data_IF_695630620701
#
_entry.id   IF_695630620701
#
_cell.length_a   1.000
_cell.length_b   1.000
_cell.length_c   1.000
_cell.angle_alpha   90.00
_cell.angle_beta   90.00
_cell.angle_gamma   90.00
#
_symmetry.space_group_name_H-M   'P 1'
#
loop_
_entity.id
_entity.type
_entity.pdbx_description
1 polymer ?
#
# COMPACT_ATOMS: atom_id res chain seq x y z
N UNK A 1 -18.75 -19.72 7.66
CA UNK A 1 -17.73 -19.30 8.50
C UNK A 1 -16.38 -18.57 8.10
N UNK A 2 -15.93 -17.56 8.08
CA UNK A 2 -14.36 -17.11 7.82
C UNK A 2 -14.14 -16.76 8.96
N UNK A 3 -12.78 -16.87 9.91
CA UNK A 3 -12.44 -16.78 10.70
C UNK A 3 -12.01 -14.89 10.71
N UNK A 4 -13.06 -14.49 11.56
CA UNK A 4 -12.82 -12.63 11.82
C UNK A 4 -11.96 -12.81 12.56
N UNK A 5 -10.74 -12.64 11.83
CA UNK A 5 -9.74 -12.08 12.99
C UNK A 5 -9.90 -10.54 13.32
N UNK A 6 -10.08 -10.99 14.57
CA UNK A 6 -10.20 -9.51 15.63
C UNK A 6 -9.10 -8.53 15.16
N UNK A 7 -9.64 -7.59 15.56
CA UNK A 7 -9.44 -6.21 15.25
C UNK A 7 -7.46 -6.27 15.37
N UNK A 8 -7.10 -6.77 16.55
CA UNK A 8 -5.96 -6.83 17.62
C UNK A 8 -5.26 -7.67 17.11
N UNK A 9 -5.36 -8.62 16.16
CA UNK A 9 -4.71 -9.83 15.42
C UNK A 9 -4.30 -8.95 13.65
N UNK A 10 -5.55 -8.33 13.73
CA UNK A 10 -5.02 -7.37 12.22
C UNK A 10 -4.20 -6.86 11.94
N UNK A 11 -4.34 -5.57 13.36
CA UNK A 11 -2.85 -4.92 14.12
C UNK A 11 -1.73 -5.80 13.81
N UNK A 12 -1.98 -6.58 14.42
CA UNK A 12 -0.18 -7.67 14.66
C UNK A 12 0.15 -8.01 13.71
N UNK A 13 -0.78 -8.87 12.60
CA UNK A 13 -0.48 -8.86 10.94
C UNK A 13 0.30 -7.84 10.06
N UNK A 14 -0.80 -6.60 10.27
CA UNK A 14 -0.06 -5.57 9.95
C UNK A 14 1.76 -5.25 10.19
N UNK A 15 1.69 -5.34 11.39
CA UNK A 15 2.93 -5.05 12.05
C UNK A 15 4.21 -5.93 11.58
N UNK A 16 3.62 -7.46 11.45
CA UNK A 16 3.91 -8.32 11.11
C UNK A 16 4.74 -8.01 9.47
N UNK A 17 3.81 -7.82 8.70
CA UNK A 17 4.14 -7.96 7.21
C UNK A 17 4.82 -6.21 7.23
N UNK A 18 4.85 -4.79 8.30
CA UNK A 18 5.69 -3.62 7.61
C UNK A 18 6.86 -4.43 8.13
N UNK A 19 7.22 -4.98 8.75
CA UNK A 19 8.62 -5.78 9.35
C UNK A 19 9.42 -6.00 8.77
N UNK A 20 9.08 -7.74 8.01
CA UNK A 20 9.05 -8.23 6.50
C UNK A 20 9.37 -7.50 5.49
N UNK A 21 8.95 -6.58 5.60
CA UNK A 21 9.07 -5.18 4.31
C UNK A 21 10.35 -4.72 4.44
N UNK A 22 10.30 -4.53 5.32
CA UNK A 22 11.16 -3.37 6.10
C UNK A 22 12.87 -4.27 5.64
N UNK A 23 12.46 -5.26 6.39
CA UNK A 23 13.99 -6.65 6.37
C UNK A 23 13.83 -6.49 4.86
N UNK A 24 13.18 -7.02 3.96
CA UNK A 24 13.56 -7.27 2.76
C UNK A 24 14.10 -6.22 1.94
N UNK A 25 13.47 -4.57 1.81
CA UNK A 25 13.79 -3.84 1.41
C UNK A 25 15.51 -3.34 1.79
N UNK A 26 15.92 -3.91 3.87
CA UNK A 26 17.37 -3.82 4.07
C UNK A 26 18.09 -4.59 3.46
N UNK A 27 18.13 -5.62 2.91
CA UNK A 27 18.53 -7.06 2.50
C UNK A 27 18.90 -6.48 1.23
N UNK A 28 17.85 -5.87 0.47
CA UNK A 28 18.03 -5.49 -1.11
C UNK A 28 19.15 -4.12 -0.99
N UNK A 29 19.26 -3.29 -0.47
CA UNK A 29 20.26 -2.62 -0.15
C UNK A 29 21.53 -2.75 0.29
N UNK A 30 21.70 -3.97 1.14
CA UNK A 30 22.97 -4.39 1.65
C UNK A 30 23.47 -5.53 0.53
N UNK A 31 22.64 -6.38 -0.30
CA UNK A 31 23.07 -6.73 -1.63
C UNK A 31 23.89 -6.00 -2.43
N UNK A 32 23.00 -4.79 -2.94
CA UNK A 32 23.34 -3.53 -3.71
C UNK A 32 24.79 -2.88 -3.24
N UNK A 33 25.14 -2.71 -2.28
CA UNK A 33 26.47 -2.28 -1.72
C UNK A 33 27.43 -3.63 -1.75
N UNK A 34 27.27 -4.58 -1.24
CA UNK A 34 28.42 -5.24 -2.08
C UNK A 34 28.83 -5.99 -3.10
N UNK A 35 27.32 -5.55 -3.95
CA UNK A 35 28.15 -5.45 -5.57
C UNK A 35 29.22 -4.93 -5.95
N UNK A 36 28.43 -2.86 -5.66
CA UNK A 36 29.23 -2.14 -5.88
C UNK A 36 30.77 -2.41 -4.82
N UNK A 37 30.75 -2.70 -3.80
CA UNK A 37 31.90 -2.79 -3.65
C UNK A 37 32.80 -4.23 -4.00
N UNK A 38 31.90 -5.30 -4.42
CA UNK A 38 32.98 -6.09 -5.27
C UNK A 38 33.52 -5.78 -6.75
N UNK A 39 32.65 -4.47 -7.57
CA UNK A 39 33.23 -4.12 -8.68
C UNK A 39 34.05 -2.93 -8.98
N UNK A 40 34.15 -2.67 -7.01
CA UNK A 40 34.84 -1.72 -7.07
C UNK A 40 36.82 -2.03 -6.37
N UNK A 41 36.86 -3.40 -6.02
CA UNK A 41 37.91 -4.09 -5.99
C UNK A 41 38.60 -4.95 -7.40
N UNK A 42 37.56 -5.21 -8.11
CA UNK A 42 37.97 -5.70 -9.61
C UNK A 42 38.62 -5.07 -10.37
N UNK A 43 38.68 -3.40 -10.52
CA UNK A 43 39.39 -2.36 -10.72
C UNK A 43 40.97 -1.94 -10.61
N UNK A 44 41.38 -2.68 -9.15
CA UNK A 44 42.46 -2.45 -8.80
C UNK A 44 43.68 -3.13 -9.71
N UNK A 45 43.35 -4.60 -9.84
CA UNK A 45 44.43 -5.19 -10.10
C UNK A 45 44.98 -6.08 -11.92
N UNK A 46 44.07 -5.22 -12.49
CA UNK A 46 44.49 -4.70 -14.15
C UNK A 46 45.87 -3.99 -14.26
N UNK A 47 46.73 -3.40 -13.63
CA UNK A 47 47.76 -2.80 -14.77
C UNK A 47 49.25 -3.23 -14.41
N UNK A 48 49.41 -4.38 -14.89
CA UNK A 48 51.08 -4.55 -15.94
C UNK A 48 51.41 -5.85 -16.13
N UNK A 49 51.40 -5.07 -17.32
CA UNK A 49 52.32 -6.03 -18.90
C UNK A 49 53.83 -5.84 -18.57
N UNK A 50 54.43 -7.03 -19.20
CA UNK A 50 54.34 -7.19 -20.62
C UNK A 50 55.15 -8.45 -20.53
N UNK A 51 54.76 -9.56 -21.81
CA UNK A 51 55.18 -10.44 -22.55
C UNK A 51 56.97 -10.26 -22.97
N UNK A 52 57.80 -12.16 -23.30
CA UNK A 52 57.03 -12.82 -23.99
C UNK A 52 57.62 -14.10 -23.34
N UNK A 53 57.45 -15.14 -24.47
CA UNK A 53 57.46 -16.41 -24.60
C UNK A 53 58.70 -17.64 -24.22
N UNK A 54 58.13 -18.77 -23.89
CA UNK A 54 58.36 -19.90 -24.30
C UNK A 54 57.45 -21.27 -24.67
N UNK A 55 58.15 -22.13 -25.75
CA UNK A 55 57.39 -23.21 -25.79
C UNK A 55 57.71 -24.40 -24.65
N UNK A 56 56.74 -25.23 -24.90
CA UNK A 56 57.48 -26.79 -24.83
C UNK A 56 55.75 -27.94 -24.98
N UNK A 57 56.04 -29.09 -25.79
CA UNK A 57 54.60 -29.72 -25.20
C UNK A 57 54.13 -31.02 -24.57
N UNK A 58 53.66 -31.39 -24.96
CA UNK A 58 53.41 -32.77 -24.66
C UNK A 58 52.75 -33.28 -23.28
N UNK A 59 51.59 -34.29 -22.43
CA UNK A 59 50.94 -35.12 -23.09
C UNK A 59 50.00 -35.22 -22.24
N UNK A 60 48.53 -36.35 -22.20
CA UNK A 60 48.55 -37.48 -21.45
C UNK A 60 46.56 -37.41 -21.24
N UNK A 61 46.40 -38.49 -21.46
CA UNK A 61 44.94 -39.03 -21.69
C UNK A 61 44.36 -38.60 -20.48
N UNK A 62 42.91 -39.29 -19.85
CA UNK A 62 41.81 -40.14 -19.23
C UNK A 62 41.89 -40.60 -18.07
N UNK A 63 41.17 -40.56 -16.95
CA UNK A 63 41.04 -41.38 -16.44
C UNK A 63 39.52 -41.00 -15.37
N UNK A 64 38.69 -42.37 -15.97
CA UNK A 64 36.91 -42.41 -15.18
C UNK A 64 37.93 -43.42 -14.06
N UNK A 65 37.36 -42.92 -12.57
CA UNK A 65 37.78 -43.58 -11.18
C UNK A 65 36.31 -43.08 -10.80
N UNK A 66 34.91 -44.48 -10.77
CA UNK A 66 33.84 -45.17 -9.88
C UNK A 66 34.96 -45.75 -8.27
N UNK A 67 34.31 -44.90 -7.62
CA UNK A 67 34.73 -45.73 -6.02
C UNK A 67 33.55 -45.14 -5.09
N UNK A 68 32.39 -46.23 -4.78
CA UNK A 68 31.25 -46.51 -4.21
C UNK A 68 31.62 -46.35 -2.80
N UNK A 69 30.41 -45.90 -2.06
CA UNK A 69 29.97 -45.63 -0.73
C UNK A 69 30.78 -45.39 0.67
N UNK A 70 30.72 -44.05 1.26
CA UNK A 70 30.59 -44.69 2.73
C UNK A 70 29.47 -43.16 3.49
N UNK A 71 28.54 -43.30 3.94
CA UNK A 71 27.70 -42.89 4.97
C UNK A 71 28.24 -41.35 5.12
N UNK A 72 27.45 -40.28 5.19
CA UNK A 72 26.94 -39.44 6.24
C UNK A 72 26.28 -38.14 6.07
N UNK A 73 25.09 -37.63 6.24
CA UNK A 73 24.24 -36.20 6.47
C UNK A 73 22.96 -35.70 5.45
N UNK A 74 22.31 -36.12 5.54
CA UNK A 74 21.20 -35.67 5.28
C UNK A 74 21.01 -34.63 3.71
N UNK A 75 20.93 -34.61 2.73
CA UNK A 75 20.40 -34.39 1.62
C UNK A 75 18.89 -34.59 1.70
N UNK A 76 18.35 -33.93 1.99
CA UNK A 76 16.88 -33.50 2.08
C UNK A 76 16.51 -33.22 0.85
N UNK A 77 16.79 -33.30 -0.45
CA UNK A 77 15.99 -33.22 -1.72
C UNK A 77 14.76 -33.21 -1.60
N UNK A 78 14.33 -32.33 -1.08
CA UNK A 78 12.66 -31.97 -1.52
C UNK A 78 12.32 -31.62 -2.41
N UNK A 79 11.94 -32.14 -4.03
CA UNK A 79 11.26 -31.74 -4.99
C UNK A 79 10.47 -30.83 -4.52
N UNK A 80 11.25 -29.29 -5.40
CA UNK A 80 10.20 -28.21 -5.05
C UNK A 80 8.88 -28.81 -6.63
N UNK A 81 7.98 -29.16 -6.00
CA UNK A 81 7.07 -29.27 -6.61
C UNK A 81 6.24 -27.86 -6.26
N UNK A 82 5.93 -27.44 -7.97
CA UNK A 82 5.95 -25.84 -7.80
C UNK A 82 4.68 -25.63 -7.56
N UNK A 83 4.32 -24.97 -6.01
CA UNK A 83 3.15 -24.52 -5.58
C UNK A 83 2.70 -23.18 -6.43
N UNK A 84 1.91 -23.45 -6.84
CA UNK A 84 1.18 -22.46 -7.41
C UNK A 84 0.31 -21.67 -6.09
N UNK A 85 0.94 -21.09 -5.75
CA UNK A 85 0.34 -20.04 -4.76
C UNK A 85 -1.00 -19.19 -5.65
N UNK A 86 -1.83 -19.44 -5.02
CA UNK A 86 -3.20 -19.13 -5.34
C UNK A 86 -3.31 -17.66 -4.26
N UNK A 87 -3.73 -16.80 -5.43
CA UNK A 87 -4.03 -15.26 -5.03
C UNK A 87 -5.12 -15.44 -3.93
N UNK A 88 -4.68 -14.42 -2.87
CA UNK A 88 -5.70 -14.19 -1.96
C UNK A 88 -6.92 -12.93 -2.13
N UNK A 89 -8.36 -13.52 -2.90
CA UNK A 89 -9.25 -12.27 -2.73
C UNK A 89 -9.66 -11.88 -1.74
N UNK A 90 -10.19 -10.67 -2.22
CA UNK A 90 -10.84 -9.67 -1.53
C UNK A 90 -12.30 -9.84 -1.31
N UNK A 91 -12.78 -9.44 -0.38
CA UNK A 91 -14.53 -9.69 -0.40
C UNK A 91 -14.89 -8.43 -1.60
N UNK A 92 -14.58 -6.90 -1.70
CA UNK A 92 -14.55 -6.68 -2.88
C UNK A 92 -13.75 -6.23 -3.38
N UNK A 93 -14.09 -5.70 -4.78
CA UNK A 93 -13.03 -5.19 -5.88
C UNK A 93 -12.49 -3.85 -5.42
N UNK A 94 -11.54 -3.24 -5.35
CA UNK A 94 -11.09 -1.63 -5.22
C UNK A 94 -10.75 -0.85 -6.02
N UNK A 95 -10.65 -0.09 -6.63
CA UNK A 95 -9.87 1.61 -7.77
C UNK A 95 -9.38 2.01 -6.94
N UNK A 96 -8.05 2.02 -7.24
CA UNK A 96 -7.32 3.73 -7.15
C UNK A 96 -7.41 5.04 -8.40
N UNK A 97 -7.52 5.75 -7.67
CA UNK A 97 -8.02 7.04 -8.45
C UNK A 97 -6.93 8.37 -8.19
N UNK A 98 -6.31 9.02 -8.74
CA UNK A 98 -5.81 10.04 -8.25
C UNK A 98 -6.15 11.33 -9.01
N UNK A 99 -6.21 12.30 -8.34
CA UNK A 99 -6.49 13.71 -9.03
C UNK A 99 -4.89 14.68 -9.15
N UNK A 100 -4.60 14.79 -10.55
CA UNK A 100 -3.63 15.79 -10.42
C UNK A 100 -3.75 17.42 -10.54
N UNK A 101 -2.73 17.88 -9.23
CA UNK A 101 -2.78 19.32 -8.76
C UNK A 101 -2.43 19.63 -10.32
N UNK A 102 -2.27 19.46 -10.73
CA UNK A 102 -1.70 20.56 -13.09
C UNK A 102 -3.22 20.53 -13.48
N UNK A 103 -3.84 19.45 -13.49
CA UNK A 103 -5.05 19.24 -13.90
C UNK A 103 -6.29 19.70 -13.48
N UNK A 104 -6.48 19.70 -12.05
CA UNK A 104 -7.08 20.44 -11.55
C UNK A 104 -6.95 22.18 -10.98
N UNK A 105 -6.18 23.01 -11.36
CA UNK A 105 -6.25 23.77 -11.75
C UNK A 105 -6.82 24.36 -12.28
N UNK A 106 -7.16 23.60 -13.50
CA UNK A 106 -7.75 23.60 -15.03
C UNK A 106 -8.83 23.08 -15.47
N UNK A 107 -9.54 22.94 -14.32
CA UNK A 107 -10.76 22.32 -14.13
C UNK A 107 -12.16 23.03 -14.44
N UNK A 108 -12.74 23.01 -15.31
CA UNK A 108 -14.27 24.10 -14.90
C UNK A 108 -15.21 23.26 -13.93
N UNK A 109 -15.23 21.81 -13.85
CA UNK A 109 -16.16 21.23 -13.07
C UNK A 109 -15.21 20.25 -11.86
N UNK A 110 -15.65 20.58 -10.77
CA UNK A 110 -14.47 19.76 -9.95
C UNK A 110 -14.78 17.89 -10.11
N UNK A 111 -13.71 17.32 -9.89
CA UNK A 111 -13.10 15.56 -10.77
C UNK A 111 -13.30 15.62 -11.63
N UNK A 112 -13.38 16.27 -12.82
CA UNK A 112 -13.14 16.08 -14.59
C UNK A 112 -11.67 15.25 -14.41
N UNK A 113 -11.05 15.78 -13.35
CA UNK A 113 -8.92 15.55 -13.85
C UNK A 113 -9.20 14.60 -12.71
N UNK A 114 -10.06 13.45 -12.55
CA UNK A 114 -9.53 12.01 -11.37
C UNK A 114 -9.66 11.06 -12.35
N UNK A 115 -9.02 10.66 -12.18
CA UNK A 115 -8.46 9.47 -13.43
C UNK A 115 -8.45 8.21 -12.26
N UNK A 116 -8.99 6.74 -12.65
CA UNK A 116 -8.26 5.48 -12.51
C UNK A 116 -7.67 5.11 -12.79
N UNK A 117 -6.71 4.60 -11.61
CA UNK A 117 -5.06 4.20 -12.00
C UNK A 117 -5.23 2.54 -12.14
N UNK A 118 -5.39 2.08 -11.31
CA UNK A 118 -5.92 0.39 -11.44
C UNK A 118 -7.24 -0.09 -10.43
N UNK A 119 -7.71 -1.06 -10.49
CA UNK A 119 -8.01 -1.65 -9.97
C UNK A 119 -8.10 -3.35 -9.60
N UNK A 120 -8.10 -3.68 -8.15
CA UNK A 120 -7.77 -4.68 -7.93
C UNK A 120 -8.66 -5.53 -6.89
N UNK A 121 -8.24 -7.00 -7.07
CA UNK A 121 -9.17 -7.60 -6.31
C UNK A 121 -8.28 -8.58 -5.35
N UNK A 122 -7.51 -8.83 -5.67
CA UNK A 122 -6.69 -9.44 -4.55
C UNK A 122 -5.63 -9.02 -3.78
N UNK A 123 -5.14 -9.54 -2.57
CA UNK A 123 -4.08 -8.93 -1.58
C UNK A 123 -3.08 -8.70 -2.46
N UNK A 124 -2.59 -9.78 -3.09
CA UNK A 124 -1.34 -9.57 -3.92
C UNK A 124 -1.05 -8.06 -4.89
N UNK A 125 -2.32 -8.07 -5.53
CA UNK A 125 -2.43 -6.94 -6.58
C UNK A 125 -2.36 -5.94 -5.55
N UNK A 126 -3.44 -5.50 -4.19
CA UNK A 126 -3.33 -4.68 -3.62
C UNK A 126 -1.86 -4.36 -3.27
N UNK A 127 -0.97 -5.33 -2.95
CA UNK A 127 0.46 -4.73 -2.36
C UNK A 127 1.84 -4.67 -3.22
N UNK A 128 1.26 -5.26 -4.81
CA UNK A 128 2.04 -4.67 -6.12
C UNK A 128 1.77 -3.70 -6.52
N UNK A 129 0.48 -2.81 -6.20
CA UNK A 129 0.33 -1.91 -6.67
C UNK A 129 0.65 -0.38 -5.15
N UNK A 130 0.76 -0.64 -3.92
CA UNK A 130 1.48 -0.33 -3.33
C UNK A 130 2.55 -0.11 -3.02
N UNK A 131 3.33 -0.69 -3.22
CA UNK A 131 4.82 -0.45 -3.52
C UNK A 131 5.13 -0.05 -4.47
N UNK A 132 4.48 0.13 -5.52
CA UNK A 132 4.75 0.90 -6.87
C UNK A 132 4.09 2.69 -6.87
N UNK A 133 3.30 2.68 -6.14
CA UNK A 133 2.89 3.92 -6.37
C UNK A 133 3.85 5.02 -5.16
N UNK A 134 3.25 6.00 -5.23
CA UNK A 134 3.64 7.31 -3.90
C UNK A 134 2.88 7.28 -2.89
N UNK A 135 3.56 7.06 -1.55
CA UNK A 135 2.78 7.36 -0.13
C UNK A 135 2.51 8.65 -0.29
N UNK A 136 1.50 8.99 0.49
CA UNK A 136 1.10 10.59 1.05
C UNK A 136 2.32 11.81 0.65
N UNK A 137 3.42 11.25 1.74
CA UNK A 137 4.55 11.91 1.77
C UNK A 137 4.90 12.23 0.84
N UNK A 138 5.14 11.92 -0.19
CA UNK A 138 5.67 12.22 -1.55
C UNK A 138 5.07 12.29 -3.24
N UNK A 139 4.00 12.61 -2.48
CA UNK A 139 2.86 13.47 -3.38
C UNK A 139 2.91 15.07 -3.63
N UNK A 140 2.53 15.46 -4.42
CA UNK A 140 2.46 16.61 -5.56
C UNK A 140 1.45 17.27 -3.98
N UNK A 141 2.16 18.44 -3.88
CA UNK A 141 1.28 19.66 -3.52
C UNK A 141 0.17 20.22 -3.82
N UNK A 142 -1.57 19.76 -3.55
CA UNK A 142 -2.71 19.83 -3.83
C UNK A 142 -2.67 18.43 -4.57
N UNK A 143 -2.22 17.36 -4.65
CA UNK A 143 -3.01 15.95 -4.78
C UNK A 143 -3.82 15.70 -3.63
N UNK A 144 -4.44 14.84 -4.56
CA UNK A 144 -5.81 13.65 -3.93
C UNK A 144 -5.47 12.59 -4.43
N UNK A 145 -5.39 11.50 -3.34
CA UNK A 145 -5.30 9.82 -3.89
C UNK A 145 -6.44 9.07 -3.32
N UNK A 146 -6.92 8.59 -3.80
CA UNK A 146 -8.03 7.83 -3.63
C UNK A 146 -8.50 6.60 -3.72
N UNK A 147 -9.12 5.82 -2.71
CA UNK A 147 -9.22 4.17 -2.93
C UNK A 147 -10.77 4.03 -2.59
N UNK A 148 -11.57 3.21 -3.46
CA UNK A 148 -13.27 3.36 -3.30
C UNK A 148 -13.00 1.97 -4.08
N UNK A 149 -14.38 1.57 -3.44
CA UNK A 149 -14.94 0.49 -3.82
C UNK A 149 -15.44 0.10 -5.06
N UNK A 150 -15.58 -1.08 -5.91
CA UNK A 150 -14.83 -1.07 -7.43
C UNK A 150 -16.41 -0.22 -8.00
N UNK A 151 -16.89 0.76 -9.05
CA UNK A 151 -17.77 1.08 -9.21
C UNK A 151 -18.53 2.44 -8.65
N UNK A 152 -18.01 2.64 -7.87
CA UNK A 152 -18.31 3.80 -7.21
C UNK A 152 -17.14 5.08 -7.30
N UNK A 153 -17.25 5.99 -8.19
CA UNK A 153 -16.72 6.78 -8.32
C UNK A 153 -16.55 8.25 -7.16
N UNK A 154 -14.96 8.60 -6.67
CA UNK A 154 -14.97 9.39 -5.52
C UNK A 154 -15.45 10.78 -5.57
N UNK A 155 -16.62 10.68 -6.23
CA UNK A 155 -17.73 12.14 -6.60
C UNK A 155 -18.83 11.99 -5.60
N UNK A 156 -19.03 13.29 -5.19
CA UNK A 156 -20.85 14.08 -4.66
C UNK A 156 -21.81 13.50 -5.69
N UNK A 157 -21.37 13.57 -6.61
CA UNK A 157 -22.34 13.18 -7.89
C UNK A 157 -22.60 11.63 -7.89
N UNK A 158 -22.02 10.64 -7.33
CA UNK A 158 -22.56 9.39 -7.45
C UNK A 158 -23.28 9.29 -6.56
N UNK A 159 -24.37 8.33 -7.08
CA UNK A 159 -25.74 7.96 -6.05
C UNK A 159 -25.58 7.26 -5.33
N UNK A 160 -24.30 6.60 -5.14
CA UNK A 160 -24.37 5.92 -4.06
C UNK A 160 -23.71 6.70 -2.57
N UNK A 161 -23.13 7.76 -2.92
CA UNK A 161 -22.53 8.42 -1.95
C UNK A 161 -23.22 9.82 -1.84
N UNK A 162 -23.94 9.97 -2.53
CA UNK A 162 -24.64 11.55 -2.87
C UNK A 162 -25.33 12.25 -1.37
N UNK A 163 -26.08 11.17 -0.82
CA UNK A 163 -26.47 10.86 0.72
C UNK A 163 -26.19 10.87 1.53
N UNK A 164 -24.72 10.58 1.12
CA UNK A 164 -23.52 10.30 2.41
C UNK A 164 -22.35 11.50 2.93
N UNK A 165 -21.49 11.57 3.81
CA UNK A 165 -20.82 11.77 4.07
C UNK A 165 -19.07 11.13 4.47
N UNK A 166 -18.27 11.88 5.02
CA UNK A 166 -16.96 11.65 5.35
C UNK A 166 -16.50 12.08 6.96
N UNK A 167 -16.16 11.03 7.59
CA UNK A 167 -15.45 11.74 8.76
C UNK A 167 -13.82 11.68 8.35
N UNK A 168 -12.55 12.87 9.29
CA UNK A 168 -11.64 13.50 8.48
C UNK A 168 -10.96 13.28 10.21
N UNK A 169 -9.62 13.23 9.37
CA UNK A 169 -8.63 13.19 10.53
C UNK A 169 -7.25 14.16 9.59
N UNK A 170 -6.52 14.80 10.51
CA UNK A 170 -5.72 15.36 9.72
C UNK A 170 -4.55 15.29 10.67
N UNK A 171 -3.21 15.46 9.52
CA UNK A 171 -2.01 15.10 10.16
C UNK A 171 -0.85 16.24 9.48
N UNK A 172 0.02 16.52 10.61
CA UNK A 172 1.13 17.20 9.92
C UNK A 172 2.30 16.96 8.66
N UNK A 173 2.31 17.69 7.75
CA UNK A 173 2.86 17.24 6.31
C UNK A 173 4.16 16.17 6.88
N UNK A 174 3.57 15.16 5.78
CA UNK A 174 4.33 14.27 5.90
C UNK A 174 4.83 12.97 6.91
N UNK A 175 3.53 13.19 7.52
CA UNK A 175 2.94 12.55 8.73
C UNK A 175 2.00 11.53 9.08
N UNK A 176 0.61 11.49 7.37
CA UNK A 176 0.09 10.66 7.02
C UNK A 176 -0.05 9.29 6.58
N UNK A 177 1.58 8.76 6.02
CA UNK A 177 1.50 7.35 5.46
C UNK A 177 1.44 6.55 6.38
N UNK A 178 1.35 5.78 7.59
CA UNK A 178 1.04 5.21 8.49
C UNK A 178 -0.60 4.66 8.43
N UNK A 179 -1.14 6.32 8.48
CA UNK A 179 -2.49 6.12 9.24
C UNK A 179 -3.51 5.85 7.86
N UNK A 180 -2.10 6.07 6.54
CA UNK A 180 -3.26 5.97 5.04
C UNK A 180 -3.42 4.51 4.76
N UNK A 181 -2.24 3.87 4.93
CA UNK A 181 -2.07 2.24 5.15
C UNK A 181 -2.73 1.76 6.17
N UNK A 182 -2.92 1.98 7.13
CA UNK A 182 -3.90 1.33 8.01
C UNK A 182 -5.50 1.26 7.84
N UNK A 183 -5.63 2.78 7.13
CA UNK A 183 -7.18 2.77 6.21
C UNK A 183 -7.58 1.87 5.02
N UNK A 184 -6.53 1.97 4.30
CA UNK A 184 -6.33 1.30 3.17
C UNK A 184 -6.73 -0.38 3.38
N UNK A 185 -5.82 -1.03 4.60
CA UNK A 185 -6.13 -2.37 5.21
C UNK A 185 -7.08 -2.66 5.50
N UNK A 186 -7.96 -1.72 6.56
CA UNK A 186 -9.20 -1.53 7.17
C UNK A 186 -10.36 -1.55 6.18
N UNK A 187 -10.29 -0.73 5.08
CA UNK A 187 -11.21 -0.96 3.84
C UNK A 187 -10.86 -2.46 3.52
N UNK A 188 -9.80 -2.68 2.53
CA UNK A 188 -9.88 -3.80 2.01
C UNK A 188 -9.91 -5.02 2.90
N UNK A 189 -9.94 -5.16 4.01
CA UNK A 189 -9.92 -6.39 5.08
C UNK A 189 -11.50 -6.41 5.80
N UNK A 190 -12.21 -5.94 5.25
CA UNK A 190 -13.40 -5.49 5.73
C UNK A 190 -13.92 -5.41 7.53
N UNK A 191 -13.15 -4.59 7.83
CA UNK A 191 -12.79 -4.67 9.33
C UNK A 191 -13.65 -3.61 9.64
N UNK A 192 -14.77 -2.97 9.26
CA UNK A 192 -15.72 -2.08 10.25
C UNK A 192 -16.90 -2.91 10.35
N UNK A 193 -18.07 -3.06 11.41
CA UNK A 193 -18.93 -3.48 11.82
C UNK A 193 -19.59 -3.37 10.86
N UNK A 194 -19.93 -2.10 10.12
CA UNK A 194 -21.16 -1.00 9.16
C UNK A 194 -20.08 -1.40 7.59
N UNK A 195 -19.29 -2.22 7.37
CA UNK A 195 -18.59 -2.37 6.67
C UNK A 195 -19.55 -1.82 4.81
N UNK A 196 -20.49 -2.26 5.22
CA UNK A 196 -21.43 -1.72 3.39
C UNK A 196 -21.96 -0.49 3.32
N UNK A 197 -21.39 0.63 4.11
CA UNK A 197 -21.71 2.12 4.64
C UNK A 197 -20.47 2.08 3.72
N UNK A 198 -19.22 2.32 3.81
CA UNK A 198 -18.31 2.51 3.24
C UNK A 198 -18.29 2.45 1.66
N UNK A 199 -18.34 3.63 1.46
CA UNK A 199 -17.76 4.09 0.17
C UNK A 199 -15.99 3.47 -0.34
N UNK A 200 -15.37 4.47 0.32
CA UNK A 200 -14.15 4.47 0.10
C UNK A 200 -13.26 5.43 1.11
N UNK A 201 -11.66 5.86 0.83
CA UNK A 201 -11.42 6.89 1.37
C UNK A 201 -10.51 7.34 0.66
N UNK A 202 -10.04 8.59 1.28
CA UNK A 202 -9.30 9.81 0.44
C UNK A 202 -8.35 10.96 1.00
N UNK A 203 -6.93 10.36 0.26
CA UNK A 203 -5.63 11.58 1.23
C UNK A 203 -5.51 12.65 0.24
N UNK A 204 -5.81 13.97 1.22
CA UNK A 204 -5.31 15.09 0.32
C UNK A 204 -3.99 15.74 0.66
N UNK A 205 -3.23 16.15 -0.10
CA UNK A 205 -1.93 16.59 0.73
C UNK A 205 -2.14 18.10 -0.04
N UNK A 206 -1.88 18.89 1.02
CA UNK A 206 -2.08 20.45 1.68
C UNK A 206 -0.68 20.89 2.25
N UNK A 207 -0.62 22.52 1.92
CA UNK A 207 0.63 22.89 2.35
C UNK A 207 1.13 22.68 3.34
N UNK A 208 0.07 22.51 4.81
CA UNK A 208 0.81 22.32 6.39
C UNK A 208 0.43 21.10 6.88
N UNK A 209 -0.93 20.25 6.26
CA UNK A 209 -1.68 19.74 6.83
C UNK A 209 -2.18 18.70 5.25
N UNK A 210 -1.91 17.43 5.96
CA UNK A 210 -2.44 15.99 5.25
C UNK A 210 -3.38 15.89 5.92
N UNK A 211 -4.47 15.29 4.89
CA UNK A 211 -5.78 15.11 5.26
C UNK A 211 -6.02 13.84 5.01
N UNK A 212 -6.97 12.38 5.49
CA UNK A 212 -7.55 11.66 5.13
C UNK A 212 -9.27 11.47 5.88
N UNK A 213 -9.53 11.29 4.52
CA UNK A 213 -11.39 11.11 4.85
C UNK A 213 -11.66 9.79 4.50
N UNK A 214 -12.33 9.38 5.21
CA UNK A 214 -13.45 8.09 4.87
C UNK A 214 -14.90 8.49 4.67
N UNK A 215 -15.15 8.30 3.45
CA UNK A 215 -16.61 8.59 3.37
C UNK A 215 -17.98 7.10 2.86
N UNK A 216 -18.53 7.61 3.90
CA UNK A 216 -19.30 6.41 3.68
C UNK A 216 -21.03 7.09 3.05
N UNK A 217 -21.87 6.02 3.09
CA UNK A 217 -23.24 5.83 2.00
C UNK A 217 -24.33 6.87 2.55
N UNK A 218 -25.10 6.46 3.47
CA UNK A 218 -26.07 7.03 4.06
C UNK A 218 -25.54 8.16 5.91
N UNK A 219 -25.47 8.97 5.59
CA UNK A 219 -24.89 10.14 6.41
C UNK A 219 -26.03 10.03 7.48
N UNK A 220 -27.32 9.78 7.39
CA UNK A 220 -28.34 10.27 8.62
C UNK A 220 -28.18 8.56 9.20
N UNK A 221 -27.42 7.73 9.06
CA UNK A 221 -27.64 6.76 9.74
C UNK A 221 -26.93 6.79 11.55
N UNK A 222 -26.58 7.84 12.11
CA UNK A 222 -26.40 8.09 13.16
C UNK A 222 -25.33 6.80 14.30
N UNK A 223 -26.04 5.91 14.01
CA UNK A 223 -25.57 4.52 14.81
C UNK A 223 -24.47 3.94 13.82
N UNK A 224 -24.55 3.73 13.01
CA UNK A 224 -23.56 3.42 11.85
C UNK A 224 -22.17 4.40 11.67
N UNK A 225 -22.22 5.94 11.70
CA UNK A 225 -21.62 6.89 11.76
C UNK A 225 -20.69 6.91 12.57
N UNK A 226 -21.66 6.64 13.78
CA UNK A 226 -20.82 6.55 15.47
C UNK A 226 -19.99 5.54 15.39
N UNK A 227 -20.68 4.28 15.08
CA UNK A 227 -19.79 3.23 15.27
C UNK A 227 -18.32 3.28 14.10
N UNK A 228 -18.35 3.84 12.89
CA UNK A 228 -17.47 3.74 12.01
C UNK A 228 -16.61 4.72 12.35
N UNK A 229 -16.68 6.11 12.95
CA UNK A 229 -16.01 6.82 13.52
C UNK A 229 -14.74 6.09 14.88
N UNK A 230 -15.76 5.29 15.44
CA UNK A 230 -14.92 4.87 16.83
C UNK A 230 -14.08 3.85 16.48
N UNK A 231 -14.49 3.16 15.67
CA UNK A 231 -13.52 1.86 15.16
C UNK A 231 -12.70 2.22 14.06
N UNK A 232 -12.52 3.49 13.44
CA UNK A 232 -11.60 4.08 12.94
C UNK A 232 -10.67 4.71 13.22
N UNK A 233 -10.62 5.19 14.56
CA UNK A 233 -10.19 6.41 15.49
C UNK A 233 -9.21 5.77 16.29
N UNK A 234 -9.65 4.67 17.28
CA UNK A 234 -9.03 3.23 17.64
C UNK A 234 -8.18 2.44 16.24
N UNK A 235 -8.34 2.24 15.17
CA UNK A 235 -7.62 1.88 13.88
C UNK A 235 -6.10 2.27 14.08
N UNK A 236 -6.36 3.48 14.01
CA UNK A 236 -5.13 4.85 13.79
C UNK A 236 -4.42 5.12 15.33
N UNK A 237 -5.17 4.54 16.22
CA UNK A 237 -4.80 5.04 17.78
C UNK A 237 -4.50 7.00 17.55
N UNK A 238 -6.23 7.55 16.74
CA UNK A 238 -5.54 8.74 16.59
C UNK A 238 -6.57 9.56 17.94
N UNK A 239 -5.38 10.45 18.69
CA UNK A 239 -6.18 10.71 20.14
C UNK A 239 -7.37 11.95 20.24
N UNK A 240 -6.88 12.90 19.12
CA UNK A 240 -8.31 13.86 18.63
C UNK A 240 -9.21 13.92 18.39
N UNK A 241 -10.23 14.65 18.73
CA UNK A 241 -11.69 14.49 18.14
C UNK A 241 -11.72 14.76 16.27
N UNK A 242 -12.43 13.92 15.70
CA UNK A 242 -12.74 13.96 14.33
C UNK A 242 -13.74 13.87 14.33
N UNK A 243 -14.05 14.42 13.08
CA UNK A 243 -15.37 15.07 12.58
C UNK A 243 -16.27 14.20 11.40
N UNK A 244 -17.52 14.27 11.54
CA UNK A 244 -18.62 13.99 10.09
C UNK A 244 -19.24 14.80 9.39
N UNK A 245 -18.98 15.12 8.39
CA UNK A 245 -19.62 16.31 7.77
C UNK A 245 -20.48 15.96 6.30
N UNK A 246 -21.52 15.77 5.90
CA UNK A 246 -22.24 15.40 5.33
C UNK A 246 -21.81 16.07 4.34
N UNK A 247 -21.90 15.25 2.95
CA UNK A 247 -21.36 15.90 1.31
C UNK A 247 -22.24 16.70 0.82
N UNK A 248 -23.74 17.06 1.04
CA UNK A 248 -24.57 18.39 1.07
C UNK A 248 -24.56 19.68 1.29
N UNK A 249 -23.97 19.32 2.82
CA UNK A 249 -23.36 20.67 3.69
C UNK A 249 -22.06 20.70 3.14
N UNK A 250 -21.16 19.94 2.69
CA UNK A 250 -19.63 20.93 2.28
C UNK A 250 -19.84 21.29 0.84
N UNK A 251 -20.75 20.61 -0.08
CA UNK A 251 -21.16 21.27 -0.95
C UNK A 251 -21.77 22.80 -1.08
N UNK A 252 -23.12 22.96 -0.48
CA UNK A 252 -23.25 24.20 0.11
C UNK A 252 -23.03 25.22 0.81
N UNK A 253 -22.10 24.79 1.99
CA UNK A 253 -21.53 26.05 2.44
C UNK A 253 -19.76 25.58 2.47
N UNK A 254 -18.88 24.74 1.35
CA UNK A 254 -17.53 25.12 1.55
C UNK A 254 -17.05 24.39 2.72
N UNK A 255 -16.38 25.88 3.02
CA UNK A 255 -15.51 26.11 4.29
C UNK A 255 -16.39 26.60 5.70
N UNK A 256 -17.23 26.74 5.64
CA UNK A 256 -18.92 27.02 6.59
C UNK A 256 -19.32 25.57 6.98
N UNK A 257 -19.34 24.38 6.36
CA UNK A 257 -19.84 23.20 6.77
C UNK A 257 -19.40 22.63 7.92
N UNK A 258 -20.28 22.41 8.75
CA UNK A 258 -20.18 21.76 10.37
C UNK A 258 -19.92 20.60 10.67
N UNK A 259 -19.34 20.08 11.59
CA UNK A 259 -19.38 18.50 11.94
C UNK A 259 -20.72 18.34 12.24
N UNK A 260 -21.67 16.70 11.52
CA UNK A 260 -22.87 16.41 12.45
C UNK A 260 -22.93 15.86 13.21
N UNK A 261 -21.39 15.01 13.22
CA UNK A 261 -21.34 14.19 14.11
C UNK A 261 -19.41 14.40 14.85
N UNK A 262 -19.02 13.90 15.94
CA UNK A 262 -18.21 13.85 16.71
C UNK A 262 -18.08 12.85 17.08
N UNK A 263 -16.08 12.51 17.38
CA UNK A 263 -15.98 11.08 18.28
C UNK A 263 -14.23 10.95 18.55
#
# INVERSE_FOLDING_TARGET
MGLLITFGQFKEQIKIKETEESERKSREKKMGLEENLKSMNINEEENKNPNPNTKDEEDGELEEGEIAGEEDDTTSSSLKKGVVEQPHPLEHSWTFWVDNPFAKSKQATWGSSMRPIYTFSTIEQFWSLYNNIHHPSKLPLGADFHCFKHKIEPKWEDPVCANGGKWTVSFPKGKSDTSWLYTLLALIGEQFEYGDEICGAVVSVRGKLEKIALWTKNAANETAQMSIGKQWKELLDYNDTIGFIFHDDAKKLDRGAKNRYTV
#
